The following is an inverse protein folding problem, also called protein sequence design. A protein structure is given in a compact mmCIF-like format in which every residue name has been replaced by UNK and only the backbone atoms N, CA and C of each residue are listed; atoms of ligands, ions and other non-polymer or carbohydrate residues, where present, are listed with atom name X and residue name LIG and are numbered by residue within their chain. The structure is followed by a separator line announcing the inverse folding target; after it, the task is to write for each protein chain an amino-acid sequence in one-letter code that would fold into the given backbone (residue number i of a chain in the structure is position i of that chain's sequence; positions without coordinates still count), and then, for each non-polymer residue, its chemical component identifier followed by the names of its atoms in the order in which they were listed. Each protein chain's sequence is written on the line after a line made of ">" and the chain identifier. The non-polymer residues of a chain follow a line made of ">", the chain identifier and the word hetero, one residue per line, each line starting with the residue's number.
data_IF_606840196174
#
_entry.id   IF_606840196174
#
_cell.length_a   1.000
_cell.length_b   1.000
_cell.length_c   1.000
_cell.angle_alpha   90.00
_cell.angle_beta   90.00
_cell.angle_gamma   90.00
#
_symmetry.space_group_name_H-M   'P 1'
#
loop_
_entity.id
_entity.type
_entity.pdbx_description
1 polymer ?
#
# COMPACT_ATOMS: atom_id res chain seq x y z
N UNK A 1 12.85 -33.39 -26.65
CA UNK A 1 12.83 -32.03 -25.52
C UNK A 1 11.35 -32.08 -24.63
N UNK A 2 11.80 -32.86 -23.60
CA UNK A 2 10.65 -33.20 -22.42
C UNK A 2 10.34 -31.56 -22.71
N UNK A 3 8.72 -31.24 -22.85
CA UNK A 3 8.39 -30.01 -21.97
C UNK A 3 7.58 -30.26 -20.65
N UNK A 4 8.27 -29.58 -19.66
CA UNK A 4 8.03 -29.95 -18.21
C UNK A 4 6.87 -28.99 -18.08
N UNK A 5 5.79 -29.99 -18.42
CA UNK A 5 4.56 -29.11 -17.87
C UNK A 5 4.45 -28.58 -16.33
N UNK A 6 4.09 -27.74 -16.27
CA UNK A 6 3.81 -26.69 -14.60
C UNK A 6 2.86 -27.72 -13.95
N UNK A 7 3.50 -28.39 -12.57
CA UNK A 7 2.12 -29.09 -12.41
C UNK A 7 1.65 -27.79 -11.60
N UNK A 8 1.62 -26.69 -11.67
CA UNK A 8 0.42 -25.91 -10.68
C UNK A 8 -0.64 -25.81 -11.92
N UNK A 9 -1.05 -26.75 -12.69
CA UNK A 9 -1.85 -26.18 -14.01
C UNK A 9 -3.24 -27.63 -13.48
N UNK A 10 -2.73 -28.21 -12.62
CA UNK A 10 -3.54 -29.51 -12.40
C UNK A 10 -4.33 -28.83 -11.13
N UNK A 11 -5.64 -27.92 -11.39
CA UNK A 11 -6.65 -28.00 -10.80
C UNK A 11 -7.18 -28.74 -9.60
N UNK A 12 -6.56 -28.59 -8.35
CA UNK A 12 -6.66 -28.91 -6.73
C UNK A 12 -8.28 -29.27 -6.63
N UNK A 13 -8.54 -30.24 -6.43
CA UNK A 13 -10.13 -30.61 -6.28
C UNK A 13 -10.59 -29.93 -5.02
N UNK A 14 -9.33 -29.99 -3.88
CA UNK A 14 -10.00 -29.15 -2.85
C UNK A 14 -11.05 -27.85 -3.23
N UNK A 15 -10.37 -27.05 -4.49
CA UNK A 15 -10.85 -25.98 -4.49
C UNK A 15 -12.46 -25.47 -4.76
N UNK A 16 -13.13 -26.89 -5.38
CA UNK A 16 -14.64 -27.15 -5.66
C UNK A 16 -15.41 -26.68 -4.41
N UNK A 17 -14.62 -27.07 -3.39
CA UNK A 17 -15.48 -26.95 -1.76
C UNK A 17 -15.16 -25.84 -1.54
N UNK A 18 -14.75 -24.79 -1.48
CA UNK A 18 -14.45 -23.28 -0.66
C UNK A 18 -15.68 -22.51 -1.32
N UNK A 19 -16.46 -21.82 -0.20
CA UNK A 19 -17.74 -21.63 -0.07
C UNK A 19 -17.17 -20.17 -1.46
N UNK A 20 -18.07 -19.45 -2.76
CA UNK A 20 -18.07 -19.08 -3.56
C UNK A 20 -17.54 -17.65 -3.19
N UNK A 21 -16.33 -17.57 -2.95
CA UNK A 21 -15.65 -16.26 -2.39
C UNK A 21 -15.69 -15.23 -3.69
N UNK A 22 -17.12 -14.26 -3.46
CA UNK A 22 -17.19 -13.51 -4.24
C UNK A 22 -16.48 -12.05 -3.65
N UNK A 23 -15.38 -11.55 -4.31
CA UNK A 23 -14.97 -10.29 -3.61
C UNK A 23 -14.93 -9.40 -4.68
N UNK A 24 -14.95 -7.94 -4.81
CA UNK A 24 -14.77 -6.98 -5.41
C UNK A 24 -13.31 -6.68 -6.14
N UNK A 25 -12.43 -7.17 -5.12
CA UNK A 25 -11.29 -6.65 -5.75
C UNK A 25 -10.16 -7.63 -4.90
N UNK A 26 -9.33 -8.12 -5.80
CA UNK A 26 -8.34 -8.96 -5.39
C UNK A 26 -6.53 -8.30 -5.83
N UNK A 27 -6.10 -7.85 -4.70
CA UNK A 27 -4.78 -7.79 -5.02
C UNK A 27 -3.91 -8.92 -4.31
N UNK A 28 -2.56 -8.66 -5.34
CA UNK A 28 -1.19 -9.36 -5.37
C UNK A 28 -0.32 -9.07 -4.88
N UNK A 29 0.24 -9.87 -3.98
CA UNK A 29 1.50 -9.09 -3.36
C UNK A 29 1.00 -9.00 -1.83
N UNK A 30 1.85 -9.54 -1.38
CA UNK A 30 1.65 -9.00 0.60
C UNK A 30 2.71 -7.64 0.97
N UNK A 31 3.25 -7.43 0.57
CA UNK A 31 4.07 -6.25 0.75
C UNK A 31 3.42 -4.66 1.33
N UNK A 32 3.93 -3.87 1.99
CA UNK A 32 3.68 -2.52 2.11
C UNK A 32 3.00 -1.70 1.63
N UNK A 33 3.00 -1.70 0.46
CA UNK A 33 1.87 -1.22 -0.72
C UNK A 33 1.00 -2.22 -1.15
N UNK A 34 1.27 -3.28 -0.85
CA UNK A 34 -0.14 -4.14 -1.03
C UNK A 34 -1.16 -4.01 0.43
N UNK A 35 -0.48 -3.81 1.40
CA UNK A 35 -1.52 -3.43 2.49
C UNK A 35 -1.79 -2.06 2.79
N UNK A 36 -1.11 -1.21 2.59
CA UNK A 36 -1.87 0.32 2.26
C UNK A 36 -2.70 0.76 1.88
N UNK A 37 -2.41 -0.32 0.16
CA UNK A 37 -4.32 0.01 -0.73
C UNK A 37 -5.20 -0.92 -0.10
N UNK A 38 -4.69 -1.91 0.18
CA UNK A 38 -5.94 -2.71 0.59
C UNK A 38 -6.89 -2.02 2.11
N UNK A 39 -5.60 -1.26 2.80
CA UNK A 39 -6.69 -0.24 3.96
C UNK A 39 -7.63 1.03 3.46
N UNK A 40 -7.51 1.80 2.51
CA UNK A 40 -7.73 2.64 1.60
C UNK A 40 -8.43 2.35 0.63
N UNK A 41 -8.51 0.94 0.04
CA UNK A 41 -9.87 0.78 -0.48
C UNK A 41 -10.92 0.43 0.56
N UNK A 42 -10.86 0.14 1.81
CA UNK A 42 -11.71 0.02 2.89
C UNK A 42 -12.21 1.36 3.16
N UNK A 43 -11.79 2.08 2.66
CA UNK A 43 -12.44 3.23 3.12
C UNK A 43 -11.63 4.76 3.84
N UNK A 44 -10.26 4.03 4.31
CA UNK A 44 -9.32 4.70 5.19
C UNK A 44 -8.27 5.30 4.74
N UNK A 45 -8.45 7.02 4.46
CA UNK A 45 -7.58 7.76 4.04
C UNK A 45 -6.47 8.28 4.86
N UNK A 46 -5.24 8.20 4.80
CA UNK A 46 -4.15 8.18 5.14
C UNK A 46 -3.97 10.25 5.61
N UNK A 47 -3.85 10.18 7.04
CA UNK A 47 -3.86 11.43 7.19
C UNK A 47 -2.41 11.73 8.25
N UNK A 48 -2.19 13.03 8.34
CA UNK A 48 -0.88 13.01 9.41
C UNK A 48 -1.57 13.29 10.58
N UNK A 49 -0.99 12.36 11.85
CA UNK A 49 -1.15 12.66 13.16
C UNK A 49 0.04 14.06 13.76
N UNK A 50 -0.32 14.58 14.20
CA UNK A 50 0.60 16.23 14.82
C UNK A 50 1.28 15.24 16.28
N UNK A 51 0.73 13.88 16.94
CA UNK A 51 1.49 13.84 17.98
C UNK A 51 1.04 12.34 18.10
N UNK A 52 2.41 12.11 18.49
CA UNK A 52 3.84 12.52 18.34
C UNK A 52 4.47 13.59 17.20
N UNK A 53 4.95 14.32 17.49
CA UNK A 53 4.92 15.32 16.28
C UNK A 53 6.32 14.40 15.59
N UNK A 54 6.44 14.92 14.27
CA UNK A 54 7.47 14.49 13.27
C UNK A 54 9.12 14.68 13.98
N UNK A 55 9.59 14.07 14.05
CA UNK A 55 11.37 14.07 14.16
C UNK A 55 12.39 15.58 13.90
N UNK A 56 11.59 15.30 12.49
CA UNK A 56 11.93 16.89 11.70
C UNK A 56 11.03 17.90 12.34
N UNK A 57 11.90 19.15 12.38
CA UNK A 57 10.41 19.98 12.91
C UNK A 57 10.02 20.64 11.34
N UNK A 58 10.73 20.59 10.17
CA UNK A 58 10.89 21.78 9.34
C UNK A 58 9.58 20.90 8.37
N UNK A 59 9.80 19.38 8.39
CA UNK A 59 9.02 18.26 7.76
C UNK A 59 7.48 18.19 8.57
N UNK A 60 7.77 18.59 10.03
CA UNK A 60 6.73 18.36 10.88
C UNK A 60 5.51 19.64 10.35
N UNK A 61 6.46 21.29 10.33
CA UNK A 61 5.33 22.10 10.19
C UNK A 61 4.57 21.95 8.58
N UNK A 62 5.48 21.47 7.44
CA UNK A 62 4.89 21.39 6.36
C UNK A 62 3.67 20.14 6.37
N UNK A 63 3.67 19.23 7.01
CA UNK A 63 2.82 18.30 7.12
C UNK A 63 1.64 18.36 7.77
N UNK A 64 1.46 19.54 9.08
CA UNK A 64 0.63 20.49 9.43
C UNK A 64 0.22 20.77 8.39
N UNK A 65 0.60 21.84 8.26
CA UNK A 65 -0.24 22.74 6.55
C UNK A 65 -0.99 21.74 5.93
N UNK A 66 -0.41 20.70 5.27
CA UNK A 66 -0.61 19.58 4.53
C UNK A 66 -0.90 18.18 5.12
N UNK A 67 -1.77 18.26 5.29
CA UNK A 67 -2.06 16.99 6.46
C UNK A 67 -2.86 15.80 5.49
N UNK A 68 -2.76 16.18 4.62
CA UNK A 68 -3.89 15.20 3.56
C UNK A 68 -2.81 13.74 2.87
N UNK A 69 -2.55 12.91 3.09
CA UNK A 69 -1.17 12.43 2.43
C UNK A 69 -1.15 11.71 1.52
N UNK A 70 -3.02 11.96 0.83
CA UNK A 70 -2.81 11.14 -0.60
C UNK A 70 -2.56 11.80 -1.98
N UNK A 71 -2.88 13.43 -1.30
CA UNK A 71 -2.62 14.24 -2.60
C UNK A 71 -1.30 15.25 -1.83
N UNK A 72 -0.78 14.93 -0.72
CA UNK A 72 0.75 15.22 -0.48
C UNK A 72 1.73 15.40 -1.51
N UNK A 73 2.20 16.17 -1.73
CA UNK A 73 3.26 16.72 -2.88
C UNK A 73 4.79 16.67 -2.05
N UNK A 74 5.12 15.17 -2.40
CA UNK A 74 6.41 14.61 -1.90
C UNK A 74 7.51 14.92 -1.80
N UNK A 75 7.48 15.37 -3.06
CA UNK A 75 8.91 16.48 -3.45
C UNK A 75 8.63 17.68 -2.78
N UNK A 76 8.05 18.33 -2.57
CA UNK A 76 7.62 19.63 -2.28
C UNK A 76 8.06 19.77 -0.39
N UNK A 77 7.25 18.43 -0.34
CA UNK A 77 7.53 17.72 1.40
C UNK A 77 9.32 17.46 1.71
N UNK A 78 9.65 17.09 0.75
CA UNK A 78 11.01 16.37 1.12
C UNK A 78 12.03 17.22 0.62
N UNK A 79 12.28 18.35 -0.46
CA UNK A 79 13.00 19.08 -1.18
C UNK A 79 14.16 19.53 -0.01
N UNK A 80 14.22 19.59 1.34
CA UNK A 80 14.93 20.08 2.44
C UNK A 80 16.21 18.70 2.84
N UNK A 81 15.30 17.35 2.81
CA UNK A 81 16.58 16.31 3.09
C UNK A 81 17.65 16.26 1.57
N UNK A 82 18.84 16.21 2.39
CA UNK A 82 20.22 15.60 1.35
C UNK A 82 19.92 14.63 0.30
N UNK A 83 19.04 13.59 1.11
CA UNK A 83 18.91 12.38 0.07
C UNK A 83 17.30 12.74 -1.05
N UNK A 84 16.60 13.86 -1.10
CA UNK A 84 15.86 14.19 -2.15
C UNK A 84 16.46 13.84 -3.47
N UNK A 85 17.66 14.01 -3.88
CA UNK A 85 18.26 14.29 -5.25
C UNK A 85 18.67 13.28 -5.67
#
# INVERSE_FOLDING_TARGET
>A
MSRRECSALTGRPEAHRLPSMDTDTIIIGNGPSAMILSFILHGHVPYYSPNPPHPDPLLHAKLKDHPALLDADVDALTEHFAASR
#
